data_IF_685986074027
#
_entry.id   IF_685986074027
#
_cell.length_a   1.000
_cell.length_b   1.000
_cell.length_c   1.000
_cell.angle_alpha   90.00
_cell.angle_beta   90.00
_cell.angle_gamma   90.00
#
_symmetry.space_group_name_H-M   'P 1'
#
loop_
_entity.id
_entity.type
_entity.pdbx_description
1 polymer ?
#
# COMPACT_ATOMS: atom_id res chain seq x y z
N UNK A 1 15.27 -8.25 -12.11
CA UNK A 1 13.72 -8.17 -12.41
C UNK A 1 13.37 -8.34 -13.87
N UNK A 2 12.65 -9.79 -13.96
CA UNK A 2 11.77 -10.24 -14.80
C UNK A 2 10.87 -9.26 -15.81
N UNK A 3 10.70 -8.16 -16.04
CA UNK A 3 9.84 -7.40 -16.39
C UNK A 3 8.22 -8.37 -17.56
N UNK A 4 8.82 -9.13 -18.04
CA UNK A 4 8.33 -9.88 -19.00
C UNK A 4 7.02 -10.75 -17.93
N UNK A 5 7.47 -11.53 -17.04
CA UNK A 5 6.76 -11.85 -15.65
C UNK A 5 5.71 -10.81 -15.24
N UNK A 6 6.34 -9.59 -14.67
CA UNK A 6 5.55 -8.75 -14.51
C UNK A 6 4.21 -8.31 -14.91
N UNK A 7 4.54 -8.15 -16.44
CA UNK A 7 4.04 -7.72 -17.38
C UNK A 7 2.63 -8.83 -17.22
N UNK A 8 3.00 -10.15 -17.72
CA UNK A 8 2.05 -10.91 -17.73
C UNK A 8 1.35 -11.39 -16.61
N UNK A 9 1.97 -11.16 -15.64
CA UNK A 9 1.14 -11.28 -14.09
C UNK A 9 -0.13 -10.15 -14.09
N UNK A 10 0.29 -8.98 -14.15
CA UNK A 10 -0.99 -7.63 -14.04
C UNK A 10 -2.26 -7.88 -15.11
N UNK A 11 -1.61 -8.36 -16.58
CA UNK A 11 -2.78 -9.00 -17.35
C UNK A 11 -3.79 -10.05 -16.82
N UNK A 12 -2.88 -11.09 -16.34
CA UNK A 12 -4.02 -11.95 -15.84
C UNK A 12 -4.63 -11.69 -14.66
N UNK A 13 -4.27 -10.53 -13.38
CA UNK A 13 -5.25 -9.62 -13.02
C UNK A 13 -5.92 -8.79 -13.06
N UNK A 14 -5.97 -8.41 -13.93
CA UNK A 14 -7.03 -7.34 -14.92
C UNK A 14 -8.24 -8.35 -15.42
N UNK A 15 -7.63 -9.71 -16.30
CA UNK A 15 -8.48 -10.79 -16.98
C UNK A 15 -9.79 -11.25 -15.71
N UNK A 16 -8.91 -11.56 -15.00
CA UNK A 16 -9.88 -12.62 -14.11
C UNK A 16 -10.31 -11.24 -12.90
N UNK A 17 -10.28 -10.10 -12.75
CA UNK A 17 -11.22 -9.28 -12.56
C UNK A 17 -11.95 -8.72 -12.93
N UNK A 18 -11.85 -8.71 -14.40
CA UNK A 18 -13.25 -8.80 -15.33
C UNK A 18 -14.21 -9.61 -15.34
N UNK A 19 -13.85 -10.83 -15.31
CA UNK A 19 -14.44 -12.07 -15.10
C UNK A 19 -15.56 -12.33 -14.28
N UNK A 20 -14.85 -11.68 -13.29
CA UNK A 20 -15.22 -11.83 -11.82
C UNK A 20 -16.19 -10.43 -12.16
N UNK A 21 -16.20 -9.48 -12.17
CA UNK A 21 -17.06 -8.69 -12.21
C UNK A 21 -18.49 -8.43 -12.91
N UNK A 22 -17.97 -9.21 -14.55
CA UNK A 22 -19.01 -9.22 -15.23
C UNK A 22 -19.66 -9.99 -14.93
N UNK A 23 -19.70 -11.05 -14.22
CA UNK A 23 -20.32 -12.43 -13.40
C UNK A 23 -20.53 -13.57 -15.09
N UNK A 24 -19.67 -13.79 -15.88
CA UNK A 24 -19.69 -14.08 -16.77
C UNK A 24 -19.16 -15.63 -16.76
N UNK A 25 -18.42 -15.59 -15.93
CA UNK A 25 -18.02 -17.05 -15.63
C UNK A 25 -18.99 -18.12 -14.98
N UNK A 26 -19.58 -19.31 -15.41
CA UNK A 26 -20.83 -20.24 -15.26
C UNK A 26 -20.04 -21.36 -14.37
N UNK A 27 -18.42 -21.81 -15.15
CA UNK A 27 -17.96 -23.15 -15.04
C UNK A 27 -16.42 -22.80 -14.74
N UNK A 28 -15.83 -23.30 -13.54
CA UNK A 28 -14.57 -23.23 -13.91
C UNK A 28 -14.25 -24.76 -13.60
N UNK A 29 -13.47 -25.01 -13.76
CA UNK A 29 -12.04 -26.81 -14.09
C UNK A 29 -10.43 -26.52 -13.83
N UNK A 30 -10.64 -27.34 -13.00
CA UNK A 30 -8.96 -27.93 -12.64
C UNK A 30 -8.73 -28.85 -13.70
N UNK A 31 -7.85 -28.99 -14.68
CA UNK A 31 -7.76 -30.36 -14.97
C UNK A 31 -6.52 -30.96 -14.43
N UNK A 32 -6.08 -32.44 -13.93
CA UNK A 32 -4.79 -33.26 -14.07
C UNK A 32 -4.85 -33.57 -15.08
N UNK A 33 -3.52 -34.62 -15.19
CA UNK A 33 -3.26 -35.56 -16.01
C UNK A 33 -4.48 -36.86 -16.23
N UNK A 34 -5.19 -37.15 -14.54
CA UNK A 34 -5.71 -38.13 -14.11
C UNK A 34 -7.28 -37.85 -14.50
N UNK A 35 -7.19 -36.86 -13.84
CA UNK A 35 -9.43 -36.27 -13.86
C UNK A 35 -9.33 -34.99 -13.99
N UNK A 36 -10.48 -34.50 -13.72
CA UNK A 36 -11.18 -33.23 -14.17
C UNK A 36 -11.68 -32.72 -12.72
N UNK A 37 -11.46 -31.66 -12.12
CA UNK A 37 -12.03 -31.08 -10.66
C UNK A 37 -13.11 -29.91 -11.55
N UNK A 38 -14.31 -29.29 -11.10
CA UNK A 38 -14.72 -28.11 -11.26
C UNK A 38 -16.00 -28.30 -10.51
N UNK A 39 -16.22 -26.77 -10.66
CA UNK A 39 -17.87 -26.46 -9.98
C UNK A 39 -18.30 -25.66 -10.97
N UNK A 40 -19.20 -26.11 -11.56
CA UNK A 40 -20.35 -25.44 -12.28
C UNK A 40 -21.55 -24.96 -12.45
N UNK A 41 -22.04 -23.88 -12.64
CA UNK A 41 -23.59 -23.17 -12.55
C UNK A 41 -23.69 -23.03 -10.57
N UNK A 42 -22.38 -23.03 -9.86
CA UNK A 42 -22.62 -22.43 -8.66
C UNK A 42 -21.91 -21.27 -8.18
N UNK A 43 -22.82 -20.06 -8.34
CA UNK A 43 -22.00 -18.68 -8.29
C UNK A 43 -21.36 -18.50 -6.73
N UNK A 44 -22.28 -18.86 -5.76
CA UNK A 44 -21.59 -18.99 -4.14
C UNK A 44 -19.65 -19.23 -4.10
N UNK A 45 -20.04 -20.83 -5.15
CA UNK A 45 -18.11 -21.27 -4.99
C UNK A 45 -17.45 -20.99 -6.27
N UNK A 46 -17.77 -20.46 -7.32
CA UNK A 46 -17.35 -19.45 -8.56
C UNK A 46 -17.43 -18.50 -8.07
N UNK A 47 -17.64 -17.28 -7.32
CA UNK A 47 -16.65 -16.08 -6.79
C UNK A 47 -15.65 -16.23 -6.17
N UNK A 48 -16.00 -17.01 -5.12
CA UNK A 48 -14.91 -16.83 -3.62
C UNK A 48 -13.38 -17.78 -4.51
N UNK A 49 -13.52 -18.56 -5.44
CA UNK A 49 -12.50 -19.48 -6.43
C UNK A 49 -12.33 -18.73 -6.96
N UNK A 50 -13.01 -17.74 -8.15
CA UNK A 50 -12.32 -16.32 -8.77
C UNK A 50 -10.96 -15.64 -8.14
N UNK A 51 -11.82 -14.63 -6.69
CA UNK A 51 -11.15 -14.40 -6.23
C UNK A 51 -9.61 -14.72 -5.33
N UNK A 52 -9.80 -15.99 -5.20
CA UNK A 52 -8.78 -16.91 -4.71
C UNK A 52 -7.58 -16.48 -5.80
N UNK A 53 -8.30 -16.58 -7.19
CA UNK A 53 -7.05 -16.91 -7.84
C UNK A 53 -6.64 -15.44 -7.94
N UNK A 54 -7.40 -14.66 -8.04
CA UNK A 54 -7.25 -12.88 -8.42
C UNK A 54 -5.78 -13.15 -7.39
N UNK A 55 -6.48 -13.57 -5.82
CA UNK A 55 -5.39 -13.38 -4.85
C UNK A 55 -4.18 -13.97 -5.12
N UNK A 56 -4.26 -14.85 -5.32
CA UNK A 56 -3.09 -15.89 -5.97
C UNK A 56 -1.77 -15.15 -7.02
N UNK A 57 -2.47 -14.47 -7.71
CA UNK A 57 -1.93 -13.53 -8.71
C UNK A 57 -1.21 -12.56 -7.91
N UNK A 58 -1.94 -12.17 -7.45
CA UNK A 58 -1.60 -10.68 -6.63
C UNK A 58 -0.02 -11.16 -5.82
N UNK A 59 -0.21 -12.09 -4.81
CA UNK A 59 0.90 -12.46 -4.24
C UNK A 59 1.89 -12.98 -5.07
N UNK A 60 1.64 -12.99 -5.75
CA UNK A 60 2.90 -13.85 -7.30
C UNK A 60 3.73 -12.79 -7.91
N UNK A 61 2.70 -11.77 -7.88
CA UNK A 61 3.32 -10.17 -8.51
C UNK A 61 4.11 -9.62 -7.56
N UNK A 62 3.60 -9.43 -6.36
CA UNK A 62 4.22 -8.89 -5.41
C UNK A 62 5.76 -9.61 -5.21
N UNK A 63 5.57 -10.83 -5.01
CA UNK A 63 6.84 -11.89 -4.33
C UNK A 63 8.03 -11.25 -6.22
N UNK A 64 7.56 -11.00 -7.37
CA UNK A 64 8.31 -10.91 -8.37
C UNK A 64 8.87 -9.20 -8.47
N UNK A 65 7.79 -8.49 -7.70
CA UNK A 65 8.45 -6.79 -7.13
C UNK A 65 9.38 -7.04 -6.32
N UNK A 66 9.05 -7.65 -5.30
CA UNK A 66 9.75 -7.24 -3.95
C UNK A 66 10.47 -8.21 -3.46
N UNK A 67 10.49 -9.76 -4.07
CA UNK A 67 11.40 -10.87 -4.12
C UNK A 67 10.93 -11.06 -3.08
N UNK A 68 9.88 -10.95 -2.09
CA UNK A 68 8.96 -12.33 -1.28
C UNK A 68 7.74 -11.46 -1.26
N UNK A 69 7.14 -12.31 -0.44
CA UNK A 69 5.67 -11.82 -0.22
C UNK A 69 5.72 -11.02 0.64
N UNK A 70 4.88 -9.76 0.69
CA UNK A 70 4.94 -8.37 1.10
C UNK A 70 4.62 -8.63 2.37
N UNK A 71 5.42 -8.71 3.67
CA UNK A 71 4.16 -8.24 5.03
C UNK A 71 3.36 -7.58 4.69
N UNK A 72 2.16 -8.23 5.06
CA UNK A 72 1.00 -7.15 5.86
C UNK A 72 1.28 -5.92 6.39
N UNK A 73 0.74 -4.61 5.48
CA UNK A 73 1.27 -3.34 5.97
C UNK A 73 1.00 -3.49 7.58
N UNK A 74 -0.26 -3.63 8.39
CA UNK A 74 -0.70 -3.77 9.62
C UNK A 74 0.92 -4.79 10.45
N UNK A 75 1.61 -5.47 9.98
CA UNK A 75 2.82 -6.54 10.24
C UNK A 75 4.18 -5.85 10.03
N UNK A 76 4.02 -4.84 9.24
CA UNK A 76 4.83 -4.03 9.03
C UNK A 76 5.45 -3.08 10.29
N UNK A 77 6.97 -2.93 10.33
CA UNK A 77 7.57 -2.46 11.21
C UNK A 77 6.74 -0.44 11.73
N UNK A 78 7.14 -0.10 10.26
CA UNK A 78 6.74 0.84 9.73
C UNK A 78 4.65 1.23 10.62
N UNK A 79 4.28 0.37 10.00
CA UNK A 79 2.91 0.54 10.78
C UNK A 79 2.48 0.57 12.50
N UNK A 80 3.10 0.19 12.62
CA UNK A 80 3.19 -0.65 14.77
C UNK A 80 4.23 0.89 14.89
N UNK A 81 5.19 1.54 14.16
CA UNK A 81 5.79 2.42 15.01
C UNK A 81 5.02 3.69 14.45
N UNK A 82 4.03 3.68 13.40
CA UNK A 82 2.78 4.84 13.07
C UNK A 82 1.31 4.90 14.08
N UNK A 83 1.43 3.53 14.29
CA UNK A 83 0.29 3.38 16.08
C UNK A 83 0.51 3.98 17.02
N UNK A 84 2.15 3.71 16.91
CA UNK A 84 2.67 4.53 18.43
C UNK A 84 2.70 5.67 18.75
N UNK A 85 2.91 6.27 17.27
CA UNK A 85 3.24 7.98 17.06
C UNK A 85 1.70 8.36 17.30
N UNK A 86 0.70 7.82 16.69
CA UNK A 86 -0.67 8.28 16.65
C UNK A 86 -1.17 7.91 18.30
N UNK A 87 -0.97 7.18 19.02
CA UNK A 87 -1.22 7.40 20.66
C UNK A 87 0.09 7.97 21.54
N UNK A 88 1.07 8.74 20.85
CA UNK A 88 1.88 9.24 21.72
C UNK A 88 1.04 10.80 21.23
N UNK A 89 0.44 11.07 19.96
CA UNK A 89 -0.21 12.43 19.65
C UNK A 89 -1.10 12.51 20.34
N UNK A 90 -1.92 11.47 20.34
CA UNK A 90 -3.24 11.59 20.78
C UNK A 90 -3.27 11.45 22.53
N UNK A 91 -2.14 11.76 23.07
CA UNK A 91 -2.33 12.22 24.69
C UNK A 91 -2.36 13.70 24.64
N UNK A 92 -3.73 14.42 25.75
CA UNK A 92 -3.57 15.36 26.14
C UNK A 92 -2.36 16.41 25.99
N UNK A 93 -1.25 15.53 26.72
CA UNK A 93 -0.17 16.19 27.20
C UNK A 93 0.78 16.15 26.02
N UNK A 94 1.07 16.06 25.04
CA UNK A 94 1.66 15.84 23.76
C UNK A 94 1.79 17.59 23.54
N UNK A 95 2.66 18.39 23.25
CA UNK A 95 3.37 19.63 23.09
C UNK A 95 4.11 19.03 21.89
N UNK A 96 3.76 19.43 20.50
CA UNK A 96 4.28 20.01 19.16
C UNK A 96 5.75 20.79 18.89
N UNK A 97 5.12 21.66 20.02
CA UNK A 97 6.75 22.59 20.12
C UNK A 97 7.97 21.70 20.38
N UNK A 98 7.44 21.21 21.89
CA UNK A 98 8.48 20.17 23.06
C UNK A 98 8.88 19.12 21.69
N UNK A 99 8.21 18.63 20.92
CA UNK A 99 9.18 17.67 20.17
C UNK A 99 9.67 17.86 19.07
N UNK A 100 9.32 19.13 18.44
CA UNK A 100 10.30 20.04 17.61
C UNK A 100 11.53 20.63 18.19
N UNK A 101 11.65 21.03 19.36
CA UNK A 101 12.78 21.29 20.13
C UNK A 101 13.41 20.37 20.24
N UNK A 102 12.54 18.90 20.62
CA UNK A 102 13.54 17.82 20.89
C UNK A 102 14.59 17.41 19.87
N UNK A 103 14.31 17.26 18.56
CA UNK A 103 14.86 17.01 17.31
C UNK A 103 16.34 17.31 17.27
N UNK A 104 16.75 18.68 17.20
CA UNK A 104 18.03 19.09 17.65
C UNK A 104 19.37 18.05 18.55
N UNK A 105 18.39 17.23 19.48
CA UNK A 105 19.37 16.81 20.53
C UNK A 105 19.22 14.69 19.86
N UNK A 106 18.56 14.58 18.73
CA UNK A 106 18.63 13.19 18.56
C UNK A 106 20.25 13.42 17.74
N UNK A 107 20.94 11.91 17.51
CA UNK A 107 21.98 11.65 16.65
C UNK A 107 21.62 11.95 14.95
N UNK A 108 22.48 12.73 14.71
CA UNK A 108 22.41 13.38 13.24
C UNK A 108 22.12 12.56 12.32
N UNK A 109 22.20 11.41 11.80
CA UNK A 109 22.18 10.82 11.05
C UNK A 109 20.32 10.32 11.27
N UNK A 110 19.92 10.12 12.35
CA UNK A 110 18.70 10.19 12.60
C UNK A 110 17.53 11.40 13.01
N UNK A 111 18.00 12.41 12.61
CA UNK A 111 17.47 13.75 12.14
C UNK A 111 17.02 13.81 10.87
N UNK A 112 18.27 13.69 10.00
CA UNK A 112 18.31 13.09 8.60
C UNK A 112 16.71 12.34 8.42
N UNK A 113 16.87 11.55 8.84
CA UNK A 113 16.14 10.15 9.27
C UNK A 113 14.72 10.95 9.38
N UNK A 114 14.16 11.54 10.13
CA UNK A 114 12.92 11.96 10.24
C UNK A 114 12.40 12.98 9.29
N UNK A 115 13.69 14.44 8.83
CA UNK A 115 13.81 15.02 7.37
C UNK A 115 12.81 14.27 5.98
N UNK A 116 13.76 13.05 6.27
CA UNK A 116 12.96 12.23 4.57
C UNK A 116 11.73 11.63 5.59
N UNK A 117 11.38 11.26 6.28
CA UNK A 117 10.15 10.78 7.29
C UNK A 117 8.57 11.60 6.68
N UNK A 118 8.96 12.48 7.16
CA UNK A 118 8.44 14.00 7.18
C UNK A 118 8.00 14.27 5.70
N UNK A 119 9.25 14.40 4.68
CA UNK A 119 9.08 14.66 3.22
C UNK A 119 7.82 13.22 2.86
N UNK A 120 8.46 12.22 3.05
CA UNK A 120 7.93 10.83 2.57
C UNK A 120 5.87 11.47 3.11
N UNK A 121 6.05 11.71 4.10
CA UNK A 121 4.43 11.97 4.25
C UNK A 121 3.54 12.91 3.91
N UNK A 122 4.65 14.18 3.29
CA UNK A 122 4.04 15.06 2.18
C UNK A 122 3.76 14.95 1.46
N UNK A 123 4.50 14.06 0.50
CA UNK A 123 4.72 13.19 -0.92
C UNK A 123 3.47 12.50 -0.80
N UNK A 124 3.21 11.42 0.22
CA UNK A 124 1.98 10.47 -0.04
C UNK A 124 0.86 11.04 0.16
N UNK A 125 0.58 12.48 1.35
CA UNK A 125 -0.56 12.90 1.07
C UNK A 125 -0.91 13.94 0.14
N UNK A 126 -0.07 14.85 -0.76
CA UNK A 126 -0.37 15.24 -1.57
C UNK A 126 -0.76 14.51 -3.04
N UNK A 127 -0.38 12.88 -2.85
CA UNK A 127 -1.06 12.30 -4.20
C UNK A 127 -2.38 11.42 -3.62
N UNK A 128 -2.70 11.36 -2.50
CA UNK A 128 -3.86 10.78 -1.99
C UNK A 128 -5.23 11.46 -3.06
N UNK A 129 -5.78 10.00 -3.45
CA UNK A 129 -7.16 10.65 -3.92
C UNK A 129 -7.99 11.20 -3.09
N UNK A 130 -8.29 12.47 -3.51
CA UNK A 130 -9.26 14.02 -2.74
C UNK A 130 -10.23 13.15 -2.10
N UNK A 131 -10.99 12.09 -2.91
CA UNK A 131 -12.67 11.18 -2.28
C UNK A 131 -11.73 10.90 -0.65
N UNK A 132 -10.63 10.57 -0.58
CA UNK A 132 -10.54 9.40 0.72
C UNK A 132 -9.97 9.87 1.43
N UNK A 133 -9.78 11.72 1.48
CA UNK A 133 -9.45 12.22 2.22
C UNK A 133 -10.76 12.91 2.86
N UNK A 134 -10.68 12.40 4.59
CA UNK A 134 -11.18 12.52 6.24
C UNK A 134 -11.31 14.19 5.80
N UNK A 135 -12.55 15.09 5.73
CA UNK A 135 -12.75 16.65 5.71
C UNK A 135 -12.14 17.45 6.99
N UNK A 136 -11.73 17.03 8.13
CA UNK A 136 -10.52 17.12 9.14
C UNK A 136 -9.44 17.36 8.96
N UNK A 137 -9.09 16.76 7.57
CA UNK A 137 -7.67 16.58 6.96
C UNK A 137 -7.26 17.37 5.98
N UNK A 138 -8.35 18.23 5.52
CA UNK A 138 -8.76 18.59 4.18
C UNK A 138 -7.69 19.50 4.45
N UNK A 139 -7.66 20.45 4.91
CA UNK A 139 -6.39 21.32 5.57
C UNK A 139 -5.06 21.15 5.44
N UNK A 140 -5.18 20.02 6.19
CA UNK A 140 -3.60 19.28 5.78
C UNK A 140 -3.49 18.64 4.41
N UNK A 141 -4.18 18.18 3.92
CA UNK A 141 -3.99 17.72 2.37
C UNK A 141 -3.46 19.12 1.39
N UNK A 142 -4.50 19.98 1.19
CA UNK A 142 -3.98 21.27 0.87
C UNK A 142 -2.99 21.72 1.19
N UNK A 143 -2.83 21.94 2.14
CA UNK A 143 -0.98 21.99 2.90
C UNK A 143 -0.31 21.60 1.82
N UNK A 144 -0.29 20.11 2.01
CA UNK A 144 0.81 19.32 1.38
C UNK A 144 0.88 19.10 -0.49
N UNK A 145 -0.41 19.40 -0.60
CA UNK A 145 -0.50 19.91 -2.16
C UNK A 145 0.56 20.94 -2.60
N UNK A 146 0.60 22.05 -2.03
CA UNK A 146 1.27 23.33 -2.13
C UNK A 146 2.82 23.23 -2.27
N UNK A 147 3.35 22.39 -0.75
CA UNK A 147 4.25 21.57 0.04
C UNK A 147 4.91 20.96 -1.31
N UNK A 148 4.35 20.14 -2.18
CA UNK A 148 5.03 18.87 -2.53
C UNK A 148 6.08 19.43 -3.91
N UNK A 149 5.51 20.40 -4.35
CA UNK A 149 7.01 20.46 -5.31
C UNK A 149 8.03 21.48 -4.63
N UNK A 150 7.80 22.09 -3.26
CA UNK A 150 8.91 23.01 -2.80
C UNK A 150 9.78 21.57 -2.19
N UNK A 151 9.43 20.55 -1.66
CA UNK A 151 9.95 19.43 -0.83
C UNK A 151 10.45 18.66 -1.46
N UNK A 152 9.98 18.33 -3.07
CA UNK A 152 10.82 17.71 -4.37
C UNK A 152 12.03 18.35 -4.82
N UNK A 153 11.75 19.96 -4.99
CA UNK A 153 12.92 20.52 -5.46
C UNK A 153 14.27 20.50 -4.51
N UNK A 154 14.45 20.78 -2.96
CA UNK A 154 15.23 20.67 -2.17
C UNK A 154 15.41 18.52 -1.94
N UNK A 155 16.87 18.59 -2.37
CA UNK A 155 17.35 17.16 -1.97
C UNK A 155 17.78 17.28 -0.87
N UNK A 156 17.18 16.42 0.05
CA UNK A 156 17.39 15.79 1.62
C UNK A 156 18.75 15.32 1.45
N UNK A 157 20.04 15.44 2.45
CA UNK A 157 21.12 14.32 2.30
C UNK A 157 20.92 12.80 1.71
N UNK A 158 21.81 12.52 2.01
CA UNK A 158 22.18 10.79 1.54
C UNK A 158 22.49 10.02 2.80
N UNK A 159 21.95 9.27 3.93
CA UNK A 159 22.86 8.40 4.58
C UNK A 159 24.23 7.49 3.98
#
# INVERSE_FOLDING_TARGET
>A
MDKENIKMLREHIETYKKLRDESSVTTITFTTPEHCYGVEKNPEFIKPLLDTIIQVFETKLDIAIYGDVPIPLSESCEYKIAKKLEHAVNNYSFNPDRFAEAIPYMHRTLQQSIFRLIKSCICYMAKVDSGRIDDRNRASYEMCKVLIDTVNKYSLPHI
#
